data_IF_890702431379
#
_entry.id   IF_890702431379
#
_cell.length_a   1.000
_cell.length_b   1.000
_cell.length_c   1.000
_cell.angle_alpha   90.00
_cell.angle_beta   90.00
_cell.angle_gamma   90.00
#
_symmetry.space_group_name_H-M   'P 1'
#
loop_
_entity.id
_entity.type
_entity.pdbx_description
1 polymer ?
#
# COMPACT_ATOMS: atom_id res chain seq x y z
N UNK A 1 -2.52 -31.26 29.76
CA UNK A 1 -1.97 -31.36 28.58
C UNK A 1 -1.56 -30.40 28.55
N UNK A 2 -0.21 -29.43 28.66
CA UNK A 2 0.19 -28.07 29.08
C UNK A 2 0.65 -27.51 27.64
N UNK A 3 -0.02 -26.75 26.93
CA UNK A 3 0.30 -25.66 25.61
C UNK A 3 1.26 -25.51 26.39
N UNK A 4 2.38 -25.36 25.43
CA UNK A 4 3.43 -24.18 25.36
C UNK A 4 3.16 -23.03 24.93
N UNK A 5 2.89 -22.51 25.27
CA UNK A 5 2.53 -21.16 23.83
C UNK A 5 3.98 -20.25 23.76
N UNK A 6 4.80 -20.52 23.38
CA UNK A 6 6.20 -19.52 22.65
C UNK A 6 5.53 -18.07 22.70
N UNK A 7 5.88 -17.27 23.87
CA UNK A 7 5.27 -15.49 23.58
C UNK A 7 6.08 -15.35 22.47
N UNK A 8 5.32 -15.25 21.11
CA UNK A 8 5.21 -14.46 20.00
C UNK A 8 5.69 -12.84 20.61
N UNK A 9 7.21 -12.80 20.39
CA UNK A 9 8.16 -11.35 20.98
C UNK A 9 7.18 -10.56 20.75
N UNK A 10 6.57 -9.67 21.32
CA UNK A 10 5.57 -8.72 20.81
C UNK A 10 6.71 -7.42 19.50
N UNK A 11 7.91 -7.68 20.36
CA UNK A 11 9.05 -6.45 19.80
C UNK A 11 9.60 -6.81 17.96
N UNK A 12 8.52 -8.11 17.74
CA UNK A 12 8.73 -8.62 16.59
C UNK A 12 7.32 -9.02 15.58
N UNK A 13 6.44 -8.47 16.19
CA UNK A 13 4.80 -9.53 15.67
C UNK A 13 4.53 -8.04 14.99
N UNK A 14 3.96 -8.46 13.39
CA UNK A 14 3.45 -7.06 12.77
C UNK A 14 1.94 -7.38 12.57
N UNK A 15 0.93 -6.70 12.87
CA UNK A 15 -0.31 -6.97 11.93
C UNK A 15 -0.49 -6.48 10.46
N UNK A 16 -1.62 -7.25 10.39
CA UNK A 16 -1.59 -7.04 8.57
C UNK A 16 -3.51 -6.67 8.76
N UNK A 17 -3.83 -5.47 8.31
CA UNK A 17 -5.11 -5.26 8.21
C UNK A 17 -5.52 -4.26 6.68
N UNK A 18 -6.47 -5.50 5.84
CA UNK A 18 -7.09 -4.67 4.71
C UNK A 18 -8.43 -3.75 5.27
N UNK A 19 -8.84 -3.40 4.28
CA UNK A 19 -10.55 -2.72 3.88
C UNK A 19 -10.26 -2.05 5.20
N UNK A 20 -10.48 -0.92 5.43
CA UNK A 20 -10.34 -0.87 6.53
C UNK A 20 -11.90 0.33 6.48
N UNK A 21 -12.07 1.02 5.02
CA UNK A 21 -13.19 1.70 4.45
C UNK A 21 -13.00 3.18 5.01
N UNK A 22 -12.65 4.07 5.52
CA UNK A 22 -12.31 4.83 7.25
C UNK A 22 -12.08 4.50 8.05
N UNK A 23 -12.64 3.32 8.67
CA UNK A 23 -13.08 3.07 10.02
C UNK A 23 -11.59 2.08 10.61
N UNK A 24 -10.92 3.16 11.16
CA UNK A 24 -9.66 2.47 12.42
C UNK A 24 -9.68 1.77 13.27
N UNK A 25 -11.02 1.92 13.57
CA UNK A 25 -11.13 1.24 15.03
C UNK A 25 -10.94 0.10 15.30
N UNK A 26 -11.01 -1.09 14.59
CA UNK A 26 -10.49 -2.47 14.35
C UNK A 26 -8.76 -2.17 14.55
N UNK A 27 -8.55 -1.88 13.56
CA UNK A 27 -6.62 -1.60 14.03
C UNK A 27 -6.49 -0.90 15.46
N UNK A 28 -6.92 0.13 15.77
CA UNK A 28 -6.58 0.86 17.14
C UNK A 28 -7.02 0.19 18.09
N UNK A 29 -7.75 -1.00 18.26
CA UNK A 29 -8.46 -1.81 19.11
C UNK A 29 -7.18 -2.67 19.28
N UNK A 30 -6.61 -3.48 18.24
CA UNK A 30 -5.70 -4.27 18.11
C UNK A 30 -4.37 -3.75 18.23
N UNK A 31 -3.97 -2.72 17.92
CA UNK A 31 -2.73 -2.33 18.35
C UNK A 31 -2.10 -2.25 20.05
N UNK A 32 -3.57 -1.27 20.44
CA UNK A 32 -3.60 -1.36 22.00
C UNK A 32 -3.74 -2.54 22.85
N UNK A 33 -4.64 -3.50 22.43
CA UNK A 33 -4.18 -4.93 23.13
C UNK A 33 -3.10 -5.55 22.88
N UNK A 34 -2.45 -5.79 21.65
CA UNK A 34 -1.34 -6.30 21.55
C UNK A 34 0.08 -5.74 21.38
N UNK A 35 0.29 -4.50 21.24
CA UNK A 35 0.76 -3.98 21.16
C UNK A 35 2.68 -4.43 20.14
N UNK A 36 1.76 -4.66 18.75
CA UNK A 36 2.72 -5.07 18.19
C UNK A 36 3.82 -4.01 17.69
N UNK A 37 5.08 -4.61 16.79
CA UNK A 37 6.37 -3.99 16.46
C UNK A 37 5.84 -2.76 15.39
N UNK A 38 5.49 -3.47 14.49
CA UNK A 38 4.40 -2.90 13.50
C UNK A 38 2.82 -2.75 13.30
N UNK A 39 2.32 -2.07 12.30
CA UNK A 39 0.97 -2.55 11.79
C UNK A 39 1.37 -2.12 10.02
N UNK A 40 0.95 -3.14 9.21
CA UNK A 40 0.53 -2.49 7.85
C UNK A 40 -0.61 -2.67 7.38
N UNK A 41 -1.42 -1.86 6.69
CA UNK A 41 -2.31 -1.51 6.17
C UNK A 41 -2.82 -2.04 4.88
N UNK A 42 -3.43 -3.02 4.16
CA UNK A 42 -3.54 -3.24 2.92
C UNK A 42 -4.66 -2.87 2.05
N UNK A 43 -4.36 -1.58 2.06
CA UNK A 43 -5.01 -0.91 0.83
C UNK A 43 -6.71 -0.95 1.19
N UNK A 44 -7.35 0.35 0.52
CA UNK A 44 -8.24 0.34 0.84
C UNK A 44 -9.28 1.54 1.79
N UNK A 45 -8.28 2.05 2.18
CA UNK A 45 -8.14 3.12 3.49
C UNK A 45 -8.79 3.90 3.72
N UNK A 46 -9.09 5.01 2.28
CA UNK A 46 -10.07 5.40 2.15
C UNK A 46 -10.61 6.68 3.45
N UNK A 47 -9.21 7.40 4.01
CA UNK A 47 -9.49 8.11 4.83
C UNK A 47 -10.09 9.54 4.94
N UNK A 48 -10.79 10.26 5.19
CA UNK A 48 -12.13 11.29 5.75
C UNK A 48 -10.83 12.45 6.13
N UNK A 49 -9.78 12.09 6.33
CA UNK A 49 -8.92 13.26 7.02
C UNK A 49 -7.42 12.61 7.02
N UNK A 50 -6.30 13.67 7.04
CA UNK A 50 -4.78 13.26 7.29
C UNK A 50 -4.46 11.51 7.27
N UNK A 51 -4.20 10.76 7.08
CA UNK A 51 -3.98 9.26 7.23
C UNK A 51 -3.43 9.04 8.92
N UNK A 52 -2.29 9.72 9.37
CA UNK A 52 -1.83 9.67 10.84
C UNK A 52 -2.41 10.45 11.69
N UNK A 53 -3.57 11.72 11.31
CA UNK A 53 -4.57 12.23 12.39
C UNK A 53 -5.81 11.05 12.63
N UNK A 54 -6.02 10.33 11.68
CA UNK A 54 -6.91 9.07 11.47
C UNK A 54 -6.87 8.26 12.44
N UNK A 55 -5.02 7.79 12.32
CA UNK A 55 -4.92 6.71 13.19
C UNK A 55 -4.67 7.46 14.84
N UNK A 56 -4.78 8.29 14.48
CA UNK A 56 -4.41 9.67 16.00
C UNK A 56 -3.15 8.73 16.58
N UNK A 57 -2.95 8.51 17.89
CA UNK A 57 -1.98 8.23 18.68
C UNK A 57 -1.28 6.95 18.66
N UNK A 58 -2.10 6.27 17.63
CA UNK A 58 -1.47 4.92 16.97
C UNK A 58 -0.04 5.03 16.47
N UNK A 59 0.37 6.23 16.08
CA UNK A 59 1.72 6.12 15.18
C UNK A 59 2.65 6.17 16.41
N UNK A 60 2.30 6.48 17.80
CA UNK A 60 3.41 6.45 18.94
C UNK A 60 3.10 5.72 19.81
N UNK A 61 2.46 4.40 19.08
CA UNK A 61 2.59 3.00 20.18
C UNK A 61 3.35 2.03 18.68
N UNK A 62 3.04 1.99 17.74
CA UNK A 62 3.52 1.31 17.12
C UNK A 62 3.86 1.56 15.24
N UNK A 63 5.32 0.97 14.79
CA UNK A 63 5.55 1.55 13.81
C UNK A 63 4.00 1.55 12.38
N UNK A 64 3.49 2.44 11.41
CA UNK A 64 2.84 2.29 10.84
C UNK A 64 2.99 2.41 9.71
N UNK A 65 2.79 1.25 9.13
CA UNK A 65 2.85 1.25 7.19
C UNK A 65 1.70 0.77 6.62
N UNK A 66 1.96 1.01 4.90
CA UNK A 66 1.03 1.02 4.22
C UNK A 66 1.12 0.50 3.00
N UNK A 67 -0.20 0.24 1.72
CA UNK A 67 -0.31 0.33 0.82
C UNK A 67 -1.31 0.79 0.56
N UNK A 68 -1.82 1.58 -0.98
CA UNK A 68 -2.81 1.75 -0.97
C UNK A 68 -3.70 0.48 -1.70
N UNK A 69 -4.86 1.12 -1.73
CA UNK A 69 -5.52 -0.60 -2.69
C UNK A 69 -6.11 0.40 -3.84
N UNK A 70 -7.22 -0.80 -4.25
CA UNK A 70 -7.94 0.28 -5.85
C UNK A 70 -8.80 1.45 -5.49
N UNK A 71 -9.74 1.50 -4.31
CA UNK A 71 -10.70 2.58 -4.19
C UNK A 71 -10.02 3.65 -3.35
N UNK A 72 -8.62 3.87 -2.64
CA UNK A 72 -7.87 4.87 -2.26
C UNK A 72 -7.55 6.51 -3.67
N UNK A 73 -8.41 5.81 -5.03
CA UNK A 73 -7.62 6.78 -5.97
C UNK A 73 -9.10 6.94 -6.59
N UNK A 74 -10.19 6.92 -5.92
CA UNK A 74 -11.96 6.89 -6.42
C UNK A 74 -11.89 8.41 -6.13
N UNK A 75 -11.63 9.18 -4.92
CA UNK A 75 -11.63 10.53 -4.14
C UNK A 75 -10.08 11.25 -4.09
N UNK A 76 -10.94 12.37 -4.54
CA UNK A 76 -9.20 13.70 -4.34
C UNK A 76 -8.62 13.61 -3.20
N UNK A 77 -9.81 14.05 -2.39
CA UNK A 77 -9.54 13.99 -0.85
C UNK A 77 -9.06 12.59 0.33
N UNK A 78 -9.51 11.64 -0.73
CA UNK A 78 -8.75 10.49 0.20
C UNK A 78 -7.84 10.47 -0.38
N UNK A 79 -6.83 10.35 -1.43
CA UNK A 79 -5.85 10.37 -1.78
C UNK A 79 -5.01 11.26 -1.70
N UNK A 80 -4.81 12.36 -1.35
CA UNK A 80 -4.12 13.57 -0.71
C UNK A 80 -4.16 13.53 0.91
N UNK A 81 -5.25 12.94 1.18
CA UNK A 81 -4.91 12.24 2.47
C UNK A 81 -3.82 11.16 3.17
N UNK A 82 -3.61 10.41 2.14
CA UNK A 82 -2.33 9.56 2.10
C UNK A 82 -1.37 9.65 1.34
N UNK A 83 -1.14 11.09 0.33
CA UNK A 83 -0.04 11.77 -0.05
C UNK A 83 0.39 12.78 0.55
N UNK A 84 1.43 13.62 0.28
CA UNK A 84 1.89 14.65 0.38
C UNK A 84 1.97 15.99 -0.02
N UNK A 85 0.96 15.57 -1.41
CA UNK A 85 0.69 16.69 -2.63
C UNK A 85 -0.01 18.01 -2.13
N UNK A 86 -1.37 17.92 -1.17
CA UNK A 86 -1.99 19.20 -0.66
C UNK A 86 -2.20 19.22 0.24
N UNK A 87 -2.92 18.16 1.58
CA UNK A 87 -3.33 18.03 3.29
C UNK A 87 -2.21 17.15 3.51
N UNK A 88 -0.96 16.96 3.08
CA UNK A 88 0.11 16.17 3.57
C UNK A 88 0.18 15.10 5.10
N UNK A 89 0.00 14.44 4.42
CA UNK A 89 -0.04 12.87 5.35
C UNK A 89 1.63 12.70 6.01
N UNK A 90 2.01 12.86 6.76
CA UNK A 90 2.95 12.90 7.82
C UNK A 90 3.77 11.27 7.52
N UNK A 91 2.67 10.54 7.14
CA UNK A 91 3.02 8.54 6.68
C UNK A 91 3.54 8.59 5.26
N UNK A 92 3.23 9.58 4.43
CA UNK A 92 3.67 9.18 2.71
C UNK A 92 4.97 8.16 2.87
N UNK A 93 5.65 8.90 3.39
CA UNK A 93 7.24 7.97 3.89
C UNK A 93 6.72 6.51 3.94
N UNK A 94 5.84 6.44 4.52
CA UNK A 94 5.68 5.05 5.04
C UNK A 94 4.90 4.16 3.98
N UNK A 95 4.26 4.79 3.19
CA UNK A 95 4.01 4.36 1.77
C UNK A 95 4.89 3.04 1.25
N UNK A 96 4.74 1.84 1.02
CA UNK A 96 5.21 0.61 0.64
C UNK A 96 5.07 0.14 -0.70
N UNK A 97 4.05 1.00 -1.46
CA UNK A 97 3.51 0.42 -3.15
C UNK A 97 5.24 0.81 -3.66
N UNK A 98 5.67 0.01 -4.75
CA UNK A 98 7.16 -0.34 -5.40
C UNK A 98 8.46 -0.06 -4.68
N UNK A 99 8.55 -0.06 -3.18
CA UNK A 99 9.30 -0.55 -2.32
C UNK A 99 9.43 -1.66 -1.66
N UNK A 100 10.94 -1.64 -0.85
CA UNK A 100 10.87 -2.43 0.05
C UNK A 100 11.48 -2.15 1.56
N UNK A 101 11.26 -2.62 2.42
CA UNK A 101 11.08 -1.64 3.95
C UNK A 101 11.66 -2.90 4.84
N UNK A 102 13.00 -2.21 5.77
CA UNK A 102 12.88 -3.42 6.65
C UNK A 102 11.48 -3.10 8.55
N UNK A 103 11.09 -3.92 8.22
CA UNK A 103 10.17 -3.92 9.53
C UNK A 103 9.74 -4.88 10.39
N UNK A 104 10.18 -4.66 12.02
CA UNK A 104 10.10 -5.62 12.87
C UNK A 104 11.63 -6.64 12.86
N UNK A 105 12.57 -6.49 12.23
CA UNK A 105 13.58 -7.12 11.28
C UNK A 105 13.42 -7.89 10.21
N UNK A 106 12.00 -7.73 9.28
CA UNK A 106 11.78 -8.97 7.90
C UNK A 106 11.56 -7.21 7.14
N UNK A 107 12.33 -7.79 5.98
CA UNK A 107 12.52 -7.41 4.76
C UNK A 107 11.27 -7.27 4.21
N UNK A 108 10.20 -7.00 4.01
CA UNK A 108 8.56 -6.25 3.18
C UNK A 108 8.64 -5.43 2.15
N UNK A 109 8.47 -6.12 1.13
CA UNK A 109 7.76 -5.35 -0.04
C UNK A 109 6.69 -5.55 -0.39
N UNK A 110 6.00 -3.95 -0.41
CA UNK A 110 4.76 -3.30 -0.97
C UNK A 110 4.69 -3.67 -2.50
N UNK A 111 3.47 -3.82 -2.78
CA UNK A 111 2.95 -3.39 -4.36
C UNK A 111 1.42 -3.14 -3.96
N UNK A 112 0.98 -1.52 -3.92
CA UNK A 112 -0.61 -1.17 -3.90
C UNK A 112 -1.22 -1.45 -5.24
N UNK A 113 -2.58 -1.06 -5.02
CA UNK A 113 -3.33 -0.56 -5.98
C UNK A 113 -3.71 -2.22 -6.86
N UNK A 114 -4.03 -2.04 -8.16
CA UNK A 114 -5.07 -2.86 -8.71
C UNK A 114 -4.31 -3.34 -10.18
N UNK A 115 -4.88 -4.66 -10.36
CA UNK A 115 -4.33 -4.70 -12.19
C UNK A 115 -5.56 -4.58 -12.92
N UNK A 116 -5.07 -3.60 -14.04
CA UNK A 116 -6.71 -3.53 -14.74
C UNK A 116 -6.28 -3.94 -16.03
N UNK A 117 -6.95 -4.56 -16.54
CA UNK A 117 -6.93 -4.81 -18.07
C UNK A 117 -7.02 -4.19 -19.28
N UNK A 118 -7.07 -2.53 -18.85
CA UNK A 118 -6.66 -1.09 -19.71
C UNK A 118 -5.13 -1.33 -19.64
N UNK A 119 -4.58 -1.76 -18.69
CA UNK A 119 -3.07 -1.51 -18.42
C UNK A 119 -2.43 -2.74 -19.08
N UNK A 120 -2.76 -4.21 -18.15
CA UNK A 120 -2.18 -5.25 -18.19
C UNK A 120 -3.21 -6.42 -17.57
N UNK A 121 -2.85 -7.59 -17.33
CA UNK A 121 -3.57 -8.50 -16.20
C UNK A 121 -2.10 -9.92 -16.52
N UNK A 122 -1.66 -9.94 -15.50
CA UNK A 122 -0.23 -10.87 -15.31
C UNK A 122 -1.20 -12.56 -15.58
N UNK A 123 -2.35 -12.68 -15.44
CA UNK A 123 -2.65 -13.92 -15.83
C UNK A 123 -3.46 -14.60 -16.71
N UNK A 124 -3.89 -13.24 -17.45
CA UNK A 124 -5.22 -13.77 -18.25
C UNK A 124 -4.29 -14.50 -19.65
N UNK A 125 -3.32 -14.34 -20.31
CA UNK A 125 -2.19 -14.88 -21.07
C UNK A 125 -1.22 -14.13 -21.06
N UNK A 126 -0.09 -15.75 -20.68
CA UNK A 126 0.80 -14.99 -20.97
C UNK A 126 2.00 -14.34 -22.00
N UNK A 127 0.97 -14.39 -22.94
CA UNK A 127 1.05 -13.76 -24.86
C UNK A 127 0.62 -12.39 -24.75
N UNK A 128 -0.15 -12.48 -23.67
CA UNK A 128 -0.77 -10.62 -23.75
C UNK A 128 0.32 -9.68 -23.40
N UNK A 129 0.60 -9.18 -24.65
CA UNK A 129 1.45 -7.74 -23.78
C UNK A 129 0.67 -6.62 -23.50
N UNK A 130 1.66 -6.32 -22.51
CA UNK A 130 0.78 -5.03 -21.76
C UNK A 130 0.80 -3.87 -22.70
N UNK A 131 -0.72 -2.99 -22.53
CA UNK A 131 -0.96 -2.41 -23.37
C UNK A 131 -0.18 -1.02 -22.51
N UNK A 132 0.22 -0.66 -21.65
CA UNK A 132 0.83 0.25 -21.57
C UNK A 132 2.02 -0.23 -19.93
N UNK A 133 3.32 -0.37 -20.48
CA UNK A 133 4.51 -0.77 -19.30
C UNK A 133 4.90 0.24 -18.25
N UNK A 134 4.71 1.38 -18.93
CA UNK A 134 4.41 2.47 -17.04
C UNK A 134 3.65 3.02 -17.48
N UNK A 135 3.68 4.12 -16.00
CA UNK A 135 2.68 5.33 -15.91
C UNK A 135 2.58 6.36 -16.93
N UNK A 136 3.90 6.40 -17.41
CA UNK A 136 4.70 7.23 -18.43
C UNK A 136 3.86 7.31 -20.07
N UNK A 137 3.65 5.70 -20.12
CA UNK A 137 3.44 5.55 -21.42
C UNK A 137 1.80 5.30 -21.50
N UNK A 138 1.43 5.34 -20.61
CA UNK A 138 -0.32 5.98 -20.09
C UNK A 138 -0.29 6.92 -20.60
N UNK A 139 -0.09 8.20 -20.05
CA UNK A 139 -0.29 9.24 -19.51
C UNK A 139 0.09 9.98 -21.39
N UNK A 140 1.37 9.60 -22.04
CA UNK A 140 1.48 9.83 -23.12
C UNK A 140 -0.02 9.53 -24.08
N UNK A 141 -0.66 8.47 -23.89
CA UNK A 141 -2.10 8.21 -24.71
C UNK A 141 -3.30 8.90 -24.17
N UNK A 142 -3.06 9.49 -22.73
CA UNK A 142 -3.97 10.40 -22.16
C UNK A 142 -4.23 11.65 -22.59
N UNK A 143 -5.54 12.43 -22.89
CA UNK A 143 -6.11 13.97 -23.55
C UNK A 143 -5.52 14.98 -22.16
N UNK A 144 -5.08 15.65 -22.10
CA UNK A 144 -4.69 16.82 -21.78
C UNK A 144 -6.31 16.79 -20.01
N UNK A 145 -7.32 16.54 -20.37
CA UNK A 145 -8.27 16.72 -19.55
C UNK A 145 -8.73 15.77 -19.02
N UNK A 146 -7.76 14.27 -19.63
CA UNK A 146 -8.29 13.25 -18.30
C UNK A 146 -6.84 13.20 -17.65
N UNK A 147 -6.09 13.80 -17.79
CA UNK A 147 -4.71 14.12 -16.87
C UNK A 147 -4.99 14.64 -15.47
N UNK A 148 -4.74 13.87 -14.07
CA UNK A 148 -4.94 14.71 -12.86
C UNK A 148 -3.53 15.05 -12.44
N UNK A 149 -3.34 16.42 -12.24
CA UNK A 149 -2.58 17.40 -12.02
C UNK A 149 -0.88 16.91 -12.45
N UNK A 150 -1.47 17.35 -13.97
CA UNK A 150 -0.15 16.56 -15.04
C UNK A 150 0.13 15.08 -15.16
N UNK A 151 0.13 14.26 -14.22
CA UNK A 151 0.51 12.95 -14.76
C UNK A 151 -0.80 12.02 -14.98
N UNK A 152 -1.05 10.69 -15.19
CA UNK A 152 -2.11 9.80 -15.06
C UNK A 152 -3.41 10.30 -14.48
N UNK A 153 -4.74 9.90 -14.96
CA UNK A 153 -5.78 10.42 -13.66
C UNK A 153 -5.62 9.46 -12.74
N UNK A 154 -6.34 10.31 -11.81
CA UNK A 154 -6.37 9.87 -10.53
C UNK A 154 -7.04 8.72 -10.34
N UNK A 155 -7.82 7.44 -10.90
CA UNK A 155 -7.90 6.13 -11.15
C UNK A 155 -7.13 5.44 -11.33
N UNK A 156 -6.07 5.92 -12.33
CA UNK A 156 -5.10 5.34 -12.79
C UNK A 156 -3.68 5.17 -11.99
N UNK A 157 -3.71 6.22 -10.75
CA UNK A 157 -2.51 5.84 -9.50
C UNK A 157 -2.90 5.04 -8.78
N UNK A 158 -3.87 4.28 -9.00
CA UNK A 158 -3.87 2.62 -8.27
C UNK A 158 -3.89 1.83 -9.37
N UNK A 159 -3.46 1.92 -10.67
CA UNK A 159 -3.25 1.16 -11.42
C UNK A 159 -2.04 0.17 -11.33
N UNK A 160 -1.51 -0.96 -11.10
CA UNK A 160 -0.17 -1.50 -10.86
C UNK A 160 0.61 -1.55 -12.23
N UNK A 161 1.29 -1.26 -12.49
CA UNK A 161 2.09 -1.22 -14.10
C UNK A 161 3.25 -2.75 -14.04
N UNK A 162 3.61 -3.29 -15.37
CA UNK A 162 4.59 -4.31 -15.56
C UNK A 162 5.89 -3.70 -14.78
N UNK A 163 6.28 -2.21 -15.08
CA UNK A 163 7.71 -1.51 -14.73
C UNK A 163 7.97 -1.86 -13.01
N UNK A 164 6.52 -1.36 -12.32
CA UNK A 164 6.48 -1.58 -11.05
C UNK A 164 6.73 -2.98 -10.43
N UNK A 165 5.93 -4.22 -11.13
CA UNK A 165 6.13 -5.63 -10.55
C UNK A 165 7.94 -5.95 -10.83
N UNK A 166 8.52 -5.64 -12.08
CA UNK A 166 9.91 -5.15 -12.57
C UNK A 166 10.23 -5.67 -11.45
N UNK A 167 10.92 -3.96 -11.47
CA UNK A 167 11.36 -3.37 -10.35
C UNK A 167 11.16 -4.04 -9.05
N UNK A 168 10.47 -4.37 -8.52
CA UNK A 168 10.24 -4.98 -6.76
C UNK A 168 10.63 -6.09 -6.91
N UNK A 169 10.53 -7.13 -7.89
CA UNK A 169 11.10 -8.28 -8.48
C UNK A 169 12.31 -8.26 -8.26
N UNK A 170 13.57 -6.79 -8.88
CA UNK A 170 14.56 -7.23 -8.45
C UNK A 170 15.33 -6.88 -7.45
N UNK A 171 14.75 -5.89 -6.71
CA UNK A 171 15.16 -5.79 -5.63
C UNK A 171 15.14 -6.62 -4.73
N UNK A 172 14.21 -7.55 -4.55
CA UNK A 172 13.39 -9.03 -3.87
C UNK A 172 14.16 -10.01 -4.36
N UNK A 173 14.99 -10.16 -5.15
CA UNK A 173 16.16 -11.26 -5.81
C UNK A 173 17.33 -11.73 -4.90
N UNK A 174 17.56 -10.31 -3.95
CA UNK A 174 18.33 -10.54 -2.81
C UNK A 174 17.87 -11.09 -1.74
N UNK A 175 18.69 -11.97 -0.71
CA UNK A 175 18.37 -13.19 -0.70
C UNK A 175 17.46 -12.75 1.11
N UNK A 176 16.00 -13.15 1.19
CA UNK A 176 15.18 -12.92 2.17
C UNK A 176 14.06 -11.68 2.33
N UNK A 177 13.12 -11.28 1.15
CA UNK A 177 12.33 -10.71 1.62
C UNK A 177 10.56 -11.63 1.36
N UNK A 178 10.00 -11.11 2.61
CA UNK A 178 8.55 -11.34 2.60
C UNK A 178 7.91 -10.68 1.85
N UNK A 179 6.99 -11.12 0.64
CA UNK A 179 6.32 -10.32 -0.64
C UNK A 179 4.87 -10.13 0.26
N UNK A 180 4.03 -9.06 0.32
CA UNK A 180 3.10 -9.02 1.05
C UNK A 180 2.06 -8.47 -0.50
N UNK A 181 1.13 -8.97 -0.92
CA UNK A 181 0.34 -8.56 -2.46
C UNK A 181 -0.86 -8.75 -1.72
N UNK A 182 -1.54 -7.29 -1.97
CA UNK A 182 -3.32 -7.58 -1.49
C UNK A 182 -4.32 -8.27 -2.35
N UNK A 183 -4.84 -8.77 -1.85
CA UNK A 183 -5.60 -10.49 -2.06
C UNK A 183 -6.49 -9.17 -3.11
#
# INVERSE_FOLDING_TARGET
MSFNTIPQDPAKSILLFGDPHSDFTPVIRAVVQHRPAAVILLGDLTPVQPLHLALGRLTELTEVWFIHGNHDGDDELAWDAITTDIVGSELEHRNLHGKVATIAGLKVAGLGGVFRESVWYPRRDAKAEAAFETPEDLRRHMKPAERWRGGISLKHRTSIFPSEVEALGTVCKSPSPMCLVPL
#
